data_IF_500675533874
#
_entry.id   IF_500675533874
#
_cell.length_a   1.000
_cell.length_b   1.000
_cell.length_c   1.000
_cell.angle_alpha   90.00
_cell.angle_beta   90.00
_cell.angle_gamma   90.00
#
_symmetry.space_group_name_H-M   'P 1'
#
loop_
_entity.id
_entity.type
_entity.pdbx_description
1 polymer ?
#
# COMPACT_ATOMS: atom_id res chain seq x y z
N UNK A 1 33.27 -2.83 11.90
CA UNK A 1 33.24 -2.02 10.98
C UNK A 1 31.68 -2.83 10.37
N UNK A 2 31.74 -3.76 9.65
CA UNK A 2 30.42 -4.79 9.66
C UNK A 2 29.23 -5.21 10.65
N UNK A 3 29.82 -5.05 11.94
CA UNK A 3 28.72 -5.61 12.73
C UNK A 3 28.14 -4.15 12.64
N UNK A 4 28.39 -3.05 13.29
CA UNK A 4 28.22 -1.77 13.33
C UNK A 4 26.77 -1.17 12.35
N UNK A 5 27.02 -1.53 11.07
CA UNK A 5 25.96 -1.84 9.76
C UNK A 5 24.94 -2.65 9.62
N UNK A 6 24.88 -3.47 10.28
CA UNK A 6 24.39 -4.71 10.76
C UNK A 6 23.14 -4.53 11.08
N UNK A 7 23.74 -4.06 12.33
CA UNK A 7 22.64 -3.74 13.54
C UNK A 7 21.75 -2.38 13.21
N UNK A 8 22.53 -1.61 12.29
CA UNK A 8 21.66 -0.35 11.72
C UNK A 8 20.96 -0.47 11.07
N UNK A 9 20.94 -1.28 10.09
CA UNK A 9 20.07 -2.34 8.82
C UNK A 9 18.68 -2.74 9.63
N UNK A 10 19.09 -3.44 10.33
CA UNK A 10 18.35 -4.35 11.56
C UNK A 10 17.02 -3.53 11.73
N UNK A 11 18.03 -2.36 12.82
CA UNK A 11 17.08 -1.53 13.29
C UNK A 11 16.35 -0.28 12.71
N UNK A 12 16.43 -0.37 11.43
CA UNK A 12 16.08 0.24 10.44
C UNK A 12 14.82 -0.23 9.39
N UNK A 13 14.72 -1.50 9.26
CA UNK A 13 13.64 -2.04 8.67
C UNK A 13 12.78 -3.07 9.74
N UNK A 14 13.02 -2.95 11.12
CA UNK A 14 12.51 -3.65 12.01
C UNK A 14 10.79 -3.16 12.15
N UNK A 15 9.62 -4.33 11.97
CA UNK A 15 8.66 -3.77 11.68
C UNK A 15 8.18 -2.62 10.39
N UNK A 16 9.00 -3.17 9.22
CA UNK A 16 8.69 -2.26 8.30
C UNK A 16 8.72 -3.50 6.81
N UNK A 17 7.56 -3.23 6.27
CA UNK A 17 7.13 -4.36 5.32
C UNK A 17 7.08 -3.72 3.47
N UNK A 18 8.60 -3.14 3.36
CA UNK A 18 8.50 -3.38 1.73
C UNK A 18 8.77 -4.34 0.98
N UNK A 19 8.44 -3.79 0.16
CA UNK A 19 8.17 -4.96 -1.62
C UNK A 19 6.95 -4.65 -1.73
N UNK A 20 6.67 -5.70 -2.76
CA UNK A 20 5.43 -5.86 -3.47
C UNK A 20 4.49 -7.00 -2.26
N UNK A 21 3.07 -6.75 -2.35
CA UNK A 21 2.50 -7.86 -2.15
C UNK A 21 1.20 -7.98 -2.49
N UNK A 22 0.33 -9.32 -2.52
CA UNK A 22 -0.72 -9.17 -3.03
C UNK A 22 -1.95 -9.35 -2.18
N UNK A 23 -2.97 -8.42 -2.81
CA UNK A 23 -3.99 -8.25 -1.56
C UNK A 23 -4.96 -8.31 -2.56
N UNK A 24 -6.32 -8.46 -1.50
CA UNK A 24 -7.59 -8.69 -2.31
C UNK A 24 -8.35 -7.16 -2.02
N UNK A 25 -8.94 -6.85 -2.90
CA UNK A 25 -9.66 -5.60 -3.16
C UNK A 25 -11.06 -5.97 -1.88
N UNK A 26 -11.12 -4.37 -1.00
CA UNK A 26 -12.55 -4.74 -0.19
C UNK A 26 -13.31 -3.69 -0.25
N UNK A 27 -12.84 -2.24 -0.55
CA UNK A 27 -13.43 -1.82 -0.72
C UNK A 27 -12.72 -0.34 -1.67
N UNK A 28 -13.35 -0.11 -2.88
CA UNK A 28 -13.00 1.33 -3.94
C UNK A 28 -14.03 2.53 -3.67
N UNK A 29 -14.85 2.79 -2.78
CA UNK A 29 -16.25 3.92 -2.38
C UNK A 29 -15.06 5.08 -1.92
N UNK A 30 -14.55 5.33 -2.45
CA UNK A 30 -13.10 6.75 -2.17
C UNK A 30 -14.03 7.67 -1.77
N UNK A 31 -14.21 8.22 -0.24
CA UNK A 31 -15.07 9.57 -0.13
C UNK A 31 -14.45 10.67 -0.43
N UNK A 32 -13.21 10.59 -1.22
CA UNK A 32 -12.14 11.75 -1.23
C UNK A 32 -12.06 11.95 -2.76
N UNK A 33 -12.73 10.88 -3.41
CA UNK A 33 -12.59 10.15 -5.12
C UNK A 33 -11.32 10.52 -5.59
N UNK A 34 -10.16 10.08 -4.35
CA UNK A 34 -8.97 10.56 -5.13
C UNK A 34 -8.39 8.98 -5.73
N UNK A 35 -9.10 7.40 -5.67
CA UNK A 35 -8.81 6.05 -6.22
C UNK A 35 -8.33 5.34 -5.09
N UNK A 36 -8.11 5.76 -3.97
CA UNK A 36 -7.89 4.99 -3.12
C UNK A 36 -8.68 3.63 -2.97
N UNK A 37 -8.00 2.72 -2.71
CA UNK A 37 -8.77 1.37 -2.39
C UNK A 37 -7.95 0.91 -0.55
N UNK A 38 -9.22 0.12 0.29
CA UNK A 38 -9.01 -0.38 1.58
C UNK A 38 -8.64 -2.12 0.87
N UNK A 39 -8.02 -3.09 1.40
CA UNK A 39 -6.88 -4.00 0.87
C UNK A 39 -6.96 -5.17 2.31
N UNK A 40 -7.35 -5.60 1.40
CA UNK A 40 -6.62 -6.86 2.84
C UNK A 40 -5.71 -7.40 2.24
N UNK A 41 -4.44 -7.65 2.91
CA UNK A 41 -3.16 -7.81 2.81
C UNK A 41 -2.50 -9.17 3.24
N UNK A 42 -2.89 -10.44 3.42
CA UNK A 42 -2.69 -11.36 4.58
C UNK A 42 -1.67 -11.29 4.58
N UNK A 43 -0.01 -11.11 3.76
CA UNK A 43 1.03 -11.63 3.90
C UNK A 43 1.93 -10.42 5.28
N UNK A 44 0.97 -9.32 5.72
CA UNK A 44 1.63 -7.94 6.32
C UNK A 44 0.54 -7.69 7.19
N UNK A 45 -0.88 -7.23 6.75
CA UNK A 45 -1.58 -6.95 7.74
C UNK A 45 -2.38 -8.24 8.85
N UNK A 46 -2.86 -9.37 7.89
CA UNK A 46 -3.42 -10.91 8.33
C UNK A 46 -4.62 -10.59 7.36
N UNK A 47 -5.57 -11.46 8.05
CA UNK A 47 -6.77 -11.98 6.98
C UNK A 47 -8.45 -11.03 8.33
N UNK A 48 -9.21 -11.04 7.46
CA UNK A 48 -10.40 -10.24 8.58
C UNK A 48 -10.70 -8.43 8.69
N UNK A 49 -11.38 -8.60 8.53
CA UNK A 49 -11.94 -6.89 8.41
C UNK A 49 -11.65 -5.94 9.33
N UNK A 50 -11.21 -6.51 10.28
CA UNK A 50 -10.76 -5.70 11.42
C UNK A 50 -9.21 -5.61 11.01
N UNK A 51 -8.59 -6.24 10.40
CA UNK A 51 -7.14 -6.39 9.08
C UNK A 51 -7.13 -5.61 7.77
N UNK A 52 -8.43 -5.27 7.99
CA UNK A 52 -8.13 -4.03 6.27
C UNK A 52 -7.22 -3.01 6.45
N UNK A 53 -6.61 -2.73 5.23
CA UNK A 53 -6.25 -1.53 5.10
C UNK A 53 -6.77 -0.22 5.29
N UNK A 54 -6.09 0.84 6.02
CA UNK A 54 -6.21 2.22 5.91
C UNK A 54 -6.45 2.78 4.11
N UNK A 55 -6.99 3.42 3.79
CA UNK A 55 -7.20 3.70 1.81
C UNK A 55 -5.69 4.07 1.58
N UNK A 56 -5.48 3.24 0.71
CA UNK A 56 -4.12 2.71 0.29
C UNK A 56 -3.98 3.79 -1.56
N UNK A 57 -2.91 4.41 -1.59
CA UNK A 57 -2.60 5.03 -2.84
C UNK A 57 -2.50 3.92 -3.62
N UNK A 58 -3.58 4.16 -4.91
CA UNK A 58 -2.82 4.05 -6.03
C UNK A 58 -1.53 4.17 -7.13
N UNK A 59 -0.90 3.28 -7.50
CA UNK A 59 0.02 3.75 -7.98
C UNK A 59 -0.12 3.74 -10.08
N UNK A 60 -1.15 5.26 -10.51
CA UNK A 60 -1.42 4.81 -11.75
C UNK A 60 -0.36 5.10 -12.66
N UNK A 61 -0.71 4.68 -13.69
CA UNK A 61 0.01 4.37 -14.72
C UNK A 61 0.86 5.72 -15.64
N UNK A 62 -0.25 6.93 -15.49
CA UNK A 62 -0.32 8.26 -15.98
C UNK A 62 -0.52 9.42 -15.34
N UNK A 63 -0.18 10.60 -15.06
CA UNK A 63 -1.08 11.39 -15.04
C UNK A 63 -0.03 12.74 -13.81
N UNK A 64 -0.35 13.74 -13.31
CA UNK A 64 0.08 14.60 -13.01
C UNK A 64 -0.01 15.89 -12.76
N UNK A 65 -0.70 16.15 -13.75
CA UNK A 65 -1.14 17.76 -14.65
C UNK A 65 -2.59 17.54 -14.72
N UNK A 66 -3.13 19.11 -14.41
CA UNK A 66 -4.65 19.35 -14.34
C UNK A 66 -5.38 18.21 -15.27
N UNK A 67 -6.38 17.64 -14.93
CA UNK A 67 -7.78 16.63 -15.88
C UNK A 67 -6.52 15.90 -16.95
N UNK A 68 -5.57 15.24 -16.23
CA UNK A 68 -4.58 14.63 -17.62
C UNK A 68 -4.41 13.39 -17.07
N UNK A 69 -4.41 12.23 -17.24
CA UNK A 69 -3.90 10.80 -17.13
C UNK A 69 -4.80 10.05 -17.26
N UNK A 70 -4.42 8.78 -16.36
CA UNK A 70 -5.10 7.19 -16.18
C UNK A 70 -6.07 6.99 -15.05
N UNK A 71 -7.39 7.22 -14.84
CA UNK A 71 -7.76 6.56 -13.66
C UNK A 71 -8.67 5.97 -13.52
N UNK A 72 -8.00 4.00 -13.30
CA UNK A 72 -8.24 3.37 -13.44
C UNK A 72 -8.52 2.45 -12.20
N UNK A 73 -10.10 2.05 -11.69
CA UNK A 73 -10.00 1.45 -10.37
C UNK A 73 -10.94 -0.14 -10.70
N UNK A 74 -10.12 -0.73 -9.87
CA UNK A 74 -10.94 -2.30 -10.12
C UNK A 74 -11.76 -2.62 -9.28
N UNK A 75 -13.14 -3.48 -9.63
CA UNK A 75 -14.38 -3.65 -9.35
C UNK A 75 -14.09 -4.59 -7.95
#
# INVERSE_FOLDING_TARGET
MIETQDRQHEERYKNRWYGKYRAFLRDNNDPERLGRCRLEIPAVLGTGKENWSDWAWPCFAYGGNDDIGVFLIPD
#
